data_IF_713243366535
#
_entry.id   IF_713243366535
#
_cell.length_a   1.000
_cell.length_b   1.000
_cell.length_c   1.000
_cell.angle_alpha   90.00
_cell.angle_beta   90.00
_cell.angle_gamma   90.00
#
_symmetry.space_group_name_H-M   'P 1'
#
loop_
_entity.id
_entity.type
_entity.pdbx_description
1 polymer ?
#
# COMPACT_ATOMS: atom_id res chain seq x y z
N UNK A 1 31.08 -12.67 6.32
CA UNK A 1 30.83 -12.67 7.97
C UNK A 1 29.72 -12.11 8.54
N UNK A 2 29.67 -13.15 9.51
CA UNK A 2 28.68 -12.61 10.58
C UNK A 2 28.90 -11.60 11.35
N UNK A 3 27.78 -10.77 11.52
CA UNK A 3 27.66 -9.13 13.17
C UNK A 3 27.49 -8.60 12.82
N UNK A 4 26.51 -7.97 12.93
CA UNK A 4 26.36 -6.94 13.60
C UNK A 4 24.52 -7.27 14.41
N UNK A 5 24.68 -7.84 15.81
CA UNK A 5 23.19 -7.31 17.01
C UNK A 5 22.85 -6.12 17.04
N UNK A 6 21.35 -5.53 16.33
CA UNK A 6 21.01 -4.21 16.85
C UNK A 6 19.55 -4.83 17.38
N UNK A 7 19.29 -5.41 18.34
CA UNK A 7 18.32 -5.32 18.93
C UNK A 7 17.53 -4.14 19.69
N UNK A 8 17.39 -2.93 18.96
CA UNK A 8 16.50 -2.36 19.27
C UNK A 8 15.49 -2.19 18.60
N UNK A 9 14.11 -1.92 18.59
CA UNK A 9 12.78 -2.21 17.99
C UNK A 9 12.56 -1.20 16.86
N UNK A 10 13.25 -1.85 15.93
CA UNK A 10 13.31 -0.82 14.64
C UNK A 10 12.02 -0.86 14.46
N UNK A 11 11.36 0.65 14.60
CA UNK A 11 10.37 1.00 13.65
C UNK A 11 10.68 0.75 12.17
N UNK A 12 9.57 -0.18 11.84
CA UNK A 12 9.13 -0.60 10.43
C UNK A 12 9.17 0.62 9.41
N UNK A 13 10.33 0.86 8.78
CA UNK A 13 10.71 2.12 8.18
C UNK A 13 9.23 2.02 7.02
N UNK A 14 8.96 3.43 6.92
CA UNK A 14 7.72 3.37 6.11
C UNK A 14 7.59 2.85 4.23
N UNK A 15 6.86 1.85 4.01
CA UNK A 15 6.89 1.87 2.59
C UNK A 15 5.55 1.43 1.95
N UNK A 16 4.62 2.68 2.45
CA UNK A 16 3.34 2.08 1.71
C UNK A 16 2.64 3.97 2.30
N UNK A 17 2.21 4.37 1.08
CA UNK A 17 1.16 5.08 0.88
C UNK A 17 -0.21 5.40 0.70
N UNK A 18 -0.97 6.55 1.11
CA UNK A 18 -2.39 6.84 1.34
C UNK A 18 -2.31 7.95 0.23
N UNK A 19 -3.00 7.76 -0.46
CA UNK A 19 -3.64 8.94 -1.49
C UNK A 19 -5.19 9.56 -1.60
N UNK A 20 -4.80 10.47 -1.11
CA UNK A 20 -6.56 10.86 -1.31
C UNK A 20 -6.73 11.59 -2.49
N UNK A 21 -7.62 11.60 -3.18
CA UNK A 21 -7.69 12.04 -4.62
C UNK A 21 -9.04 13.18 -4.35
N UNK A 22 -8.89 14.41 -5.25
CA UNK A 22 -10.10 15.34 -5.71
C UNK A 22 -11.33 14.59 -6.36
N UNK A 23 -11.26 13.41 -7.48
CA UNK A 23 -12.16 12.91 -7.88
C UNK A 23 -12.55 11.41 -7.84
N UNK A 24 -13.38 10.75 -7.75
CA UNK A 24 -13.83 9.13 -7.82
C UNK A 24 -12.71 8.94 -9.03
N UNK A 25 -12.00 7.90 -9.41
CA UNK A 25 -11.25 6.95 -10.09
C UNK A 25 -11.61 5.80 -10.29
N UNK A 26 -10.90 5.06 -11.24
CA UNK A 26 -10.92 3.61 -11.70
C UNK A 26 -9.42 3.46 -10.87
N UNK A 27 -8.83 2.00 -10.92
CA UNK A 27 -7.97 1.57 -10.63
C UNK A 27 -6.95 1.96 -12.29
N UNK A 28 -7.12 1.71 -12.82
CA UNK A 28 -6.52 2.00 -14.24
C UNK A 28 -6.33 3.53 -14.47
N UNK A 29 -7.30 4.38 -14.23
CA UNK A 29 -7.15 6.21 -14.53
C UNK A 29 -6.63 6.40 -13.29
N UNK A 30 -6.41 5.75 -12.27
CA UNK A 30 -5.53 6.44 -10.92
C UNK A 30 -3.78 5.91 -11.38
N UNK A 31 -4.07 4.74 -12.19
CA UNK A 31 -2.48 4.28 -12.14
C UNK A 31 -2.22 4.50 -13.02
N UNK A 32 -2.87 5.57 -14.45
CA UNK A 32 -2.09 6.25 -15.43
C UNK A 32 -1.93 7.54 -14.92
N UNK A 33 -2.63 8.03 -14.36
CA UNK A 33 -2.31 9.60 -13.65
C UNK A 33 -1.27 9.73 -12.62
N UNK A 34 -0.71 8.58 -12.18
CA UNK A 34 0.22 8.18 -10.74
C UNK A 34 1.28 7.98 -11.50
N UNK A 35 1.40 6.97 -12.98
CA UNK A 35 2.52 6.47 -13.26
C UNK A 35 3.37 7.88 -14.39
N UNK A 36 2.36 8.87 -14.76
CA UNK A 36 2.18 10.68 -15.55
C UNK A 36 2.98 11.40 -14.48
N UNK A 37 2.52 11.34 -13.68
CA UNK A 37 2.77 12.41 -12.21
C UNK A 37 4.19 11.89 -11.50
N UNK A 38 4.41 11.18 -11.99
CA UNK A 38 5.86 10.09 -10.74
C UNK A 38 6.75 9.72 -12.18
N UNK A 39 6.36 9.48 -13.36
CA UNK A 39 7.54 8.94 -14.55
C UNK A 39 7.64 7.68 -14.27
N UNK A 40 6.85 6.73 -13.75
CA UNK A 40 6.70 5.34 -13.48
C UNK A 40 6.32 4.60 -15.05
N UNK A 41 5.88 5.30 -16.32
CA UNK A 41 4.83 4.64 -17.21
C UNK A 41 6.02 3.65 -18.03
N UNK A 42 7.40 3.84 -17.87
CA UNK A 42 8.31 3.04 -18.98
C UNK A 42 8.73 1.73 -18.43
N UNK A 43 7.75 1.18 -17.58
CA UNK A 43 8.25 -0.34 -17.73
C UNK A 43 8.54 -0.79 -16.15
N UNK A 44 9.12 -0.07 -15.42
CA UNK A 44 9.84 0.15 -13.91
C UNK A 44 8.79 0.38 -13.26
N UNK A 45 8.02 0.12 -12.17
CA UNK A 45 6.96 0.54 -11.41
C UNK A 45 7.91 -0.03 -10.09
N UNK A 46 7.88 1.30 -9.12
CA UNK A 46 8.84 1.10 -7.44
C UNK A 46 7.74 0.89 -6.62
N UNK A 47 6.85 -0.26 -7.17
CA UNK A 47 5.62 -0.29 -5.83
C UNK A 47 5.49 -1.32 -6.74
N UNK A 48 4.23 -2.52 -5.77
CA UNK A 48 4.20 -3.82 -5.74
C UNK A 48 2.27 -4.35 -5.20
N UNK A 49 1.72 -2.92 -5.20
CA UNK A 49 0.41 -3.62 -4.57
C UNK A 49 -0.03 -1.73 -4.74
N UNK A 50 -1.24 -2.00 -5.21
CA UNK A 50 -1.96 -0.59 -5.74
C UNK A 50 -3.64 -1.08 -5.16
N UNK A 51 -3.88 -0.10 -4.13
CA UNK A 51 -5.36 -0.64 -3.74
C UNK A 51 -6.08 0.64 -3.54
N UNK A 52 -7.42 0.42 -4.31
CA UNK A 52 -8.44 1.27 -4.05
C UNK A 52 -9.66 0.92 -3.61
N UNK A 53 -9.47 1.09 -1.94
CA UNK A 53 -10.96 0.26 -1.18
C UNK A 53 -11.90 1.66 -1.02
N UNK A 54 -11.89 3.02 -1.67
CA UNK A 54 -12.86 3.62 -2.05
C UNK A 54 -12.28 4.35 -3.24
N UNK A 55 -13.33 4.69 -4.20
CA UNK A 55 -13.29 5.53 -5.38
C UNK A 55 -12.51 6.77 -5.22
N UNK A 56 -12.12 7.30 -3.81
CA UNK A 56 -10.99 8.61 -3.78
C UNK A 56 -10.19 8.59 -3.17
N UNK A 57 -10.17 7.15 -2.77
CA UNK A 57 -8.93 6.81 -1.77
C UNK A 57 -8.03 5.62 -2.40
N UNK A 58 -6.79 5.65 -2.51
CA UNK A 58 -5.87 4.58 -3.20
C UNK A 58 -4.55 4.54 -1.69
N UNK A 59 -4.31 2.99 -2.01
CA UNK A 59 -3.40 2.74 -1.01
C UNK A 59 -1.86 2.18 -2.19
N UNK A 60 -1.00 2.88 -1.80
CA UNK A 60 0.20 1.79 -2.98
C UNK A 60 1.35 1.90 -1.83
N UNK A 61 2.16 0.13 -1.81
CA UNK A 61 3.28 -0.37 -1.24
C UNK A 61 3.87 -0.08 -2.16
N UNK A 62 5.33 0.93 -1.88
CA UNK A 62 6.74 0.63 -2.63
C UNK A 62 7.83 -0.68 -2.53
N UNK A 63 8.40 -1.00 -3.54
CA UNK A 63 9.41 -2.02 -3.40
C UNK A 63 10.26 -1.62 -2.55
N UNK A 64 10.37 -0.23 -2.15
CA UNK A 64 11.74 0.06 -1.20
C UNK A 64 10.94 1.19 -0.48
N UNK A 65 11.72 1.25 1.15
CA UNK A 65 11.56 2.66 1.97
C UNK A 65 11.92 3.76 0.91
N UNK A 66 13.34 3.38 0.13
CA UNK A 66 13.81 5.00 -0.59
C UNK A 66 12.80 5.21 -1.49
N UNK A 67 12.10 4.14 -2.18
CA UNK A 67 10.95 4.45 -3.23
C UNK A 67 9.77 5.23 -2.76
N UNK A 68 9.10 4.89 -1.30
CA UNK A 68 8.24 5.39 -0.65
C UNK A 68 8.52 7.05 -0.03
N UNK A 69 9.95 7.00 0.35
CA UNK A 69 10.06 8.18 0.74
C UNK A 69 10.15 9.50 -0.25
N UNK A 70 10.90 9.00 -1.42
CA UNK A 70 11.20 9.74 -2.59
C UNK A 70 9.88 10.35 -3.34
N UNK A 71 8.97 9.38 -3.65
CA UNK A 71 7.50 9.63 -3.53
C UNK A 71 6.24 10.05 -2.90
N UNK A 72 6.57 10.43 -1.73
CA UNK A 72 5.83 11.29 -0.71
C UNK A 72 6.70 12.75 -0.65
N UNK A 73 8.14 12.67 -0.93
CA UNK A 73 8.68 14.22 -1.33
C UNK A 73 7.82 14.87 -2.50
N UNK A 74 8.23 13.83 -3.19
CA UNK A 74 8.10 14.36 -5.00
C UNK A 74 5.90 14.75 -4.26
N UNK A 75 5.29 13.78 -3.80
CA UNK A 75 3.76 14.10 -3.61
C UNK A 75 3.53 15.37 -3.23
N UNK A 76 4.67 15.78 -2.10
CA UNK A 76 4.09 17.34 -1.97
C UNK A 76 4.63 18.43 -2.93
N UNK A 77 5.18 18.43 -3.57
CA UNK A 77 5.51 18.91 -4.99
C UNK A 77 4.31 18.84 -5.85
N UNK A 78 4.25 18.17 -6.11
CA UNK A 78 2.73 17.85 -7.49
C UNK A 78 1.90 18.27 -6.99
N UNK A 79 1.29 17.78 -5.44
CA UNK A 79 -0.13 18.63 -5.24
C UNK A 79 0.21 19.88 -4.99
N UNK A 80 1.13 20.76 -5.42
CA UNK A 80 1.06 22.17 -5.75
C UNK A 80 0.62 22.66 -7.17
N UNK A 81 0.36 21.63 -7.88
CA UNK A 81 -0.35 22.34 -9.54
C UNK A 81 -1.94 21.78 -9.91
N UNK A 82 -2.45 22.67 -10.04
CA UNK A 82 -3.74 22.79 -10.65
C UNK A 82 -4.76 21.50 -11.25
N UNK A 83 -3.94 20.66 -11.42
CA UNK A 83 -4.25 19.48 -12.50
C UNK A 83 -3.72 18.26 -11.88
N UNK A 84 -3.11 18.47 -10.64
CA UNK A 84 -3.12 17.03 -9.79
C UNK A 84 -4.25 16.22 -9.39
N UNK A 85 -4.21 15.04 -9.38
CA UNK A 85 -5.56 14.02 -9.10
C UNK A 85 -5.28 14.06 -8.00
N UNK A 86 -4.45 14.30 -6.81
CA UNK A 86 -4.31 13.76 -5.43
C UNK A 86 -4.39 14.92 -4.79
N UNK A 87 -5.46 14.68 -3.81
CA UNK A 87 -5.59 16.14 -2.54
C UNK A 87 -4.85 16.07 -1.53
N UNK A 88 -4.40 14.66 -1.13
CA UNK A 88 -3.33 14.80 0.04
C UNK A 88 -3.04 13.22 0.12
N UNK A 89 -1.64 13.02 0.96
CA UNK A 89 -0.56 12.13 0.73
C UNK A 89 -0.16 12.25 2.10
N UNK A 90 -0.32 10.75 2.76
CA UNK A 90 0.14 10.47 4.17
C UNK A 90 0.88 8.91 3.70
N UNK A 91 1.30 8.89 5.54
CA UNK A 91 2.02 7.67 5.64
C UNK A 91 0.97 6.67 5.67
N UNK A 92 1.05 5.71 5.42
CA UNK A 92 -0.42 4.59 5.63
C UNK A 92 0.09 4.09 7.12
N UNK A 93 -0.70 3.50 7.52
CA UNK A 93 -0.82 3.11 9.50
C UNK A 93 -0.40 1.43 9.02
N UNK A 94 0.01 0.91 8.03
CA UNK A 94 0.29 -0.48 7.36
C UNK A 94 1.60 -0.77 6.41
N UNK A 95 2.72 -1.29 7.24
CA UNK A 95 3.82 -0.96 6.14
C UNK A 95 4.23 -2.26 5.51
N UNK A 96 4.77 -2.82 4.48
CA UNK A 96 4.83 -3.71 3.92
C UNK A 96 3.92 -4.61 2.98
N UNK A 97 4.28 -5.02 1.63
CA UNK A 97 3.48 -5.79 0.84
C UNK A 97 2.72 -7.14 1.87
N UNK A 98 3.28 -7.86 2.13
CA UNK A 98 2.59 -9.02 3.32
C UNK A 98 1.68 -8.68 3.79
N UNK A 99 1.80 -7.61 4.76
CA UNK A 99 0.95 -7.14 5.61
C UNK A 99 -0.17 -6.65 5.05
N UNK A 100 0.06 -5.65 4.10
CA UNK A 100 -1.23 -5.16 3.51
C UNK A 100 -1.74 -6.49 2.23
N UNK A 101 -1.58 -7.39 2.22
CA UNK A 101 -1.96 -8.13 1.50
C UNK A 101 -2.59 -9.57 2.49
N UNK A 102 -2.17 -9.55 3.54
CA UNK A 102 -2.78 -10.21 4.56
C UNK A 102 -4.07 -9.10 5.38
N UNK A 103 -4.03 -8.23 5.38
CA UNK A 103 -5.25 -7.27 5.54
C UNK A 103 -6.20 -7.52 4.75
N UNK A 104 -6.05 -7.23 3.35
CA UNK A 104 -7.08 -7.26 2.07
C UNK A 104 -7.44 -8.81 2.18
N UNK A 105 -6.70 -9.67 2.07
CA UNK A 105 -7.27 -11.15 2.47
C UNK A 105 -8.09 -11.52 3.88
N UNK A 106 -7.20 -11.00 4.78
CA UNK A 106 -8.71 -11.27 5.87
C UNK A 106 -10.10 -10.81 5.90
N UNK A 107 -9.77 -9.19 5.33
CA UNK A 107 -11.46 -8.62 5.01
C UNK A 107 -12.23 -9.49 4.04
N UNK A 108 -11.62 -9.93 3.01
CA UNK A 108 -12.23 -10.82 1.66
C UNK A 108 -12.72 -12.11 2.38
N UNK A 109 -12.10 -12.56 3.22
CA UNK A 109 -12.45 -13.85 3.90
C UNK A 109 -13.11 -14.19 4.88
N UNK A 110 -13.74 -12.84 5.84
CA UNK A 110 -14.67 -12.46 6.48
C UNK A 110 -15.77 -12.27 6.21
N UNK A 111 -15.88 -11.47 5.05
CA UNK A 111 -17.05 -10.72 3.95
C UNK A 111 -17.25 -9.44 4.67
N UNK A 112 -16.22 -8.70 4.79
CA UNK A 112 -16.00 -7.66 5.53
C UNK A 112 -15.68 -6.85 4.85
N UNK A 113 -15.55 -7.46 3.19
CA UNK A 113 -14.79 -6.80 2.39
C UNK A 113 -15.82 -6.31 1.15
N UNK A 114 -16.18 -5.12 0.42
CA UNK A 114 -17.58 -5.27 -0.35
C UNK A 114 -16.91 -3.96 -1.96
N UNK A 115 -15.45 -4.00 -1.89
CA UNK A 115 -14.94 -3.28 -2.26
C UNK A 115 -13.91 -4.08 -4.10
N UNK A 116 -13.26 -3.33 -4.55
CA UNK A 116 -12.54 -3.74 -5.64
C UNK A 116 -11.44 -4.14 -5.26
N UNK A 117 -11.14 -5.13 -6.16
CA UNK A 117 -9.79 -6.13 -5.98
C UNK A 117 -8.29 -5.28 -6.28
N UNK A 118 -7.69 -5.17 -5.35
CA UNK A 118 -5.95 -4.69 -5.17
C UNK A 118 -5.57 -4.85 -7.03
N UNK A 119 -4.65 -4.18 -7.77
CA UNK A 119 -4.07 -4.49 -8.38
C UNK A 119 -2.16 -4.82 -7.71
N UNK A 120 -1.66 -6.20 -7.95
CA UNK A 120 -0.42 -6.52 -7.50
C UNK A 120 0.67 -6.74 -8.46
N UNK A 121 1.86 -6.44 -7.92
CA UNK A 121 3.14 -6.11 -9.44
C UNK A 121 3.96 -7.29 -8.55
N UNK A 122 4.61 -8.12 -9.29
CA UNK A 122 5.85 -8.45 -9.43
C UNK A 122 6.77 -7.91 -10.42
N UNK A 123 8.04 -7.67 -10.18
CA UNK A 123 8.91 -6.88 -11.07
C UNK A 123 8.48 -6.02 -11.75
N UNK A 124 7.44 -5.13 -11.46
CA UNK A 124 6.76 -4.25 -12.28
C UNK A 124 5.60 -5.04 -13.07
N UNK A 125 5.66 -6.11 -13.14
CA UNK A 125 4.58 -7.04 -13.97
C UNK A 125 3.59 -7.07 -13.58
N UNK A 126 2.03 -7.10 -13.61
CA UNK A 126 0.81 -7.83 -13.10
C UNK A 126 0.44 -8.84 -12.97
N UNK A 127 0.15 -9.49 -11.47
CA UNK A 127 0.38 -11.00 -11.39
C UNK A 127 -1.38 -10.74 -10.70
N UNK A 128 -1.87 -12.42 -10.99
CA UNK A 128 -3.03 -12.85 -10.32
C UNK A 128 -3.15 -12.28 -8.49
N UNK A 129 -4.58 -12.26 -8.17
CA UNK A 129 -4.27 -12.69 -6.64
C UNK A 129 -4.40 -13.73 -5.87
N UNK A 130 -4.33 -15.07 -6.85
CA UNK A 130 -4.27 -16.53 -6.56
C UNK A 130 -2.50 -16.32 -6.16
N UNK A 131 -1.58 -16.13 -6.95
CA UNK A 131 -0.56 -15.92 -6.94
C UNK A 131 -0.28 -14.97 -5.94
N UNK A 132 -0.55 -14.08 -5.58
CA UNK A 132 -0.37 -12.90 -4.40
C UNK A 132 -0.39 -13.55 -3.17
N UNK A 133 -1.41 -14.62 -3.44
CA UNK A 133 -1.68 -15.31 -1.79
C UNK A 133 -1.16 -16.93 -1.72
N UNK A 134 -0.62 -16.90 -2.94
CA UNK A 134 0.52 -18.38 -2.76
C UNK A 134 2.09 -17.59 -2.23
N UNK A 135 1.86 -16.44 -2.55
CA UNK A 135 3.81 -15.38 -2.10
C UNK A 135 3.51 -15.56 -0.52
N UNK A 136 2.28 -15.07 -0.17
CA UNK A 136 1.98 -14.86 1.66
C UNK A 136 2.24 -15.99 2.20
N UNK A 137 1.58 -17.19 1.34
CA UNK A 137 2.08 -18.55 2.47
C UNK A 137 3.23 -19.34 2.00
N UNK A 138 4.19 -18.72 0.84
CA UNK A 138 5.41 -19.10 0.56
C UNK A 138 6.55 -18.34 1.71
N UNK A 139 5.92 -17.18 1.87
CA UNK A 139 7.06 -16.53 2.77
C UNK A 139 6.52 -16.46 4.52
N UNK A 140 5.34 -16.68 4.47
CA UNK A 140 4.75 -17.37 6.02
C UNK A 140 5.88 -18.51 6.67
N UNK A 141 6.75 -19.06 5.85
CA UNK A 141 6.92 -20.04 6.62
C UNK A 141 8.28 -19.22 7.25
N UNK A 142 8.73 -18.13 7.11
CA UNK A 142 9.81 -17.59 7.82
C UNK A 142 9.45 -16.67 8.67
N UNK A 143 7.94 -16.39 9.48
CA UNK A 143 7.69 -15.78 10.21
C UNK A 143 5.92 -16.29 11.02
N UNK A 144 6.54 -16.88 12.42
CA UNK A 144 4.68 -17.04 13.24
C UNK A 144 4.30 -14.78 13.46
N UNK A 145 3.64 -15.05 12.73
CA UNK A 145 3.08 -13.93 12.45
C UNK A 145 1.77 -13.68 14.02
N UNK A 146 2.59 -13.35 14.83
CA UNK A 146 1.77 -12.79 16.21
C UNK A 146 0.81 -11.55 15.88
N UNK A 147 -0.17 -12.09 15.92
CA UNK A 147 -1.54 -11.58 15.89
C UNK A 147 -1.53 -10.75 17.20
N UNK A 148 -1.54 -9.46 16.86
CA UNK A 148 -1.77 -8.39 18.44
C UNK A 148 -3.29 -8.62 18.20
N UNK A 149 -3.98 -9.00 18.91
CA UNK A 149 -5.90 -7.95 18.54
C UNK A 149 -5.70 -7.17 19.94
N UNK A 150 -5.70 -5.98 19.97
CA UNK A 150 -5.86 -5.33 20.65
C UNK A 150 -7.50 -4.47 20.25
N UNK A 151 -8.59 -5.30 20.91
CA UNK A 151 -10.05 -4.54 21.42
C UNK A 151 -9.63 -3.29 22.15
N UNK A 152 -10.44 -2.00 21.17
CA UNK A 152 -11.02 -0.74 22.12
C UNK A 152 -12.03 -0.50 21.55
N UNK A 153 -13.26 -0.89 21.62
CA UNK A 153 -14.73 -0.18 21.41
C UNK A 153 -15.12 1.57 20.86
N UNK A 154 -15.86 1.75 19.66
CA UNK A 154 -16.61 2.44 20.11
C UNK A 154 -17.21 2.43 18.64
N UNK A 155 -18.96 2.40 18.84
CA UNK A 155 -19.35 2.74 17.32
C UNK A 155 -19.78 4.20 17.30
N UNK A 156 -19.30 4.52 16.13
CA UNK A 156 -19.65 6.18 15.42
C UNK A 156 -18.09 6.99 15.11
N UNK A 157 -16.91 6.50 15.30
CA UNK A 157 -16.08 7.51 14.58
C UNK A 157 -14.76 6.08 13.86
N UNK A 158 -15.21 6.05 12.44
CA UNK A 158 -14.49 4.95 11.67
C UNK A 158 -13.03 5.85 11.71
N UNK A 159 -11.94 6.14 12.36
CA UNK A 159 -10.59 6.58 12.50
C UNK A 159 -10.13 5.79 11.39
N UNK A 160 -10.15 6.29 10.44
CA UNK A 160 -9.13 6.17 9.19
C UNK A 160 -7.89 5.88 10.44
N UNK A 161 -7.54 5.28 10.67
CA UNK A 161 -5.87 4.80 10.62
C UNK A 161 -5.34 3.83 9.18
N UNK A 162 -5.68 4.77 8.44
CA UNK A 162 -5.74 4.28 7.13
C UNK A 162 -4.76 5.16 6.36
#
# INVERSE_FOLDING_TARGET
MCSETGLAGRAERPSALMFRLFRKMSQEEFLHEFDALFGYGNGFRPYNFVHLPWTSLAVVNFTSTKACADCFALSKEVMKFHRCCIKGVRIAARHGLQKNLSDFFWRVDSGAYVSRSPLVFACGAPISLDQARQWLQSEAKDFQVVAWAHSVAKPGKILFDL
#
